data_IF_856168410749
#
_entry.id   IF_856168410749
#
_cell.length_a   1.000
_cell.length_b   1.000
_cell.length_c   1.000
_cell.angle_alpha   90.00
_cell.angle_beta   90.00
_cell.angle_gamma   90.00
#
_symmetry.space_group_name_H-M   'P 1'
#
loop_
_entity.id
_entity.type
_entity.pdbx_description
1 polymer ?
#
# COMPACT_ATOMS: atom_id res chain seq x y z
N UNK A 1 4.16 -5.61 15.60
CA UNK A 1 3.57 -5.13 14.06
C UNK A 1 4.29 -4.54 13.44
N UNK A 2 4.01 -5.75 11.84
CA UNK A 2 5.31 -5.20 10.88
C UNK A 2 4.35 -4.07 10.26
N UNK A 3 5.00 -3.18 9.72
CA UNK A 3 4.56 -2.17 8.37
C UNK A 3 5.37 -1.90 7.63
N UNK A 4 4.46 -1.41 6.57
CA UNK A 4 5.11 -1.72 5.24
C UNK A 4 4.68 -0.66 4.88
N UNK A 5 5.80 0.60 4.26
CA UNK A 5 5.73 1.82 3.42
C UNK A 5 5.57 2.04 2.03
N UNK A 6 4.97 2.34 1.24
CA UNK A 6 4.83 2.61 0.05
C UNK A 6 4.81 4.14 0.03
N UNK A 7 6.08 4.89 -0.55
CA UNK A 7 6.24 5.73 -0.96
C UNK A 7 6.34 6.61 -2.30
N UNK A 8 5.34 7.08 -2.44
CA UNK A 8 4.52 7.78 -3.76
C UNK A 8 4.39 6.70 -4.90
N UNK A 9 2.87 5.72 -4.40
CA UNK A 9 2.90 4.80 -5.10
C UNK A 9 2.34 5.01 -6.84
N UNK A 10 2.64 4.88 -8.24
CA UNK A 10 2.18 5.17 -8.87
C UNK A 10 1.02 4.03 -9.53
N UNK A 11 1.01 2.88 -9.31
CA UNK A 11 0.80 1.45 -10.14
C UNK A 11 -0.24 1.26 -9.32
N UNK A 12 -2.02 1.50 -9.26
CA UNK A 12 -3.07 1.52 -8.43
C UNK A 12 -3.22 -0.45 -8.15
N UNK A 13 -2.92 -0.90 -9.19
CA UNK A 13 -2.61 -2.37 -9.34
C UNK A 13 -1.81 -3.28 -7.93
N UNK A 14 -0.42 -2.79 -7.93
CA UNK A 14 0.33 -2.89 -6.95
C UNK A 14 -0.13 -2.44 -5.80
N UNK A 15 -0.34 -1.39 -5.17
CA UNK A 15 -0.96 -1.26 -3.80
C UNK A 15 -2.23 -2.13 -3.33
N UNK A 16 -3.27 -2.22 -4.32
CA UNK A 16 -3.94 -2.82 -4.23
C UNK A 16 -3.71 -4.31 -3.48
N UNK A 17 -2.68 -5.00 -4.53
CA UNK A 17 -2.15 -6.32 -4.40
C UNK A 17 -1.29 -6.07 -2.99
N UNK A 18 -0.87 -5.40 -2.61
CA UNK A 18 0.02 -5.02 -1.17
C UNK A 18 -0.97 -5.32 -0.53
N UNK A 19 -1.84 -4.32 -0.23
CA UNK A 19 -3.07 -3.56 1.05
C UNK A 19 -3.57 -5.45 0.74
N UNK A 20 -4.32 -6.22 -0.39
CA UNK A 20 -4.35 -7.26 0.12
C UNK A 20 -3.43 -8.68 1.03
N UNK A 21 -2.55 -8.03 0.58
CA UNK A 21 -1.41 -8.73 1.58
C UNK A 21 -1.32 -8.37 2.88
N UNK A 22 -0.92 -7.61 3.37
CA UNK A 22 -1.10 -6.46 4.44
C UNK A 22 -2.16 -6.91 5.56
N UNK A 23 -3.62 -6.91 4.95
CA UNK A 23 -4.83 -7.46 5.27
C UNK A 23 -4.58 -9.74 5.82
N UNK A 24 -3.80 -10.19 5.16
CA UNK A 24 -3.39 -11.80 5.05
C UNK A 24 -2.27 -11.74 6.02
N UNK A 25 -1.42 -10.70 6.62
CA UNK A 25 -0.24 -10.89 7.36
C UNK A 25 -0.28 -10.14 8.64
N UNK A 26 -1.43 -9.18 8.71
CA UNK A 26 -1.44 -8.72 9.47
C UNK A 26 -0.95 -7.64 9.93
N UNK A 27 0.03 -7.11 8.96
CA UNK A 27 0.31 -6.05 8.32
C UNK A 27 -0.18 -4.43 8.97
N UNK A 28 0.53 -3.60 8.82
CA UNK A 28 -0.11 -2.14 8.73
C UNK A 28 0.58 -1.26 8.00
N UNK A 29 -0.77 -1.21 6.60
CA UNK A 29 0.10 -0.19 5.25
C UNK A 29 0.04 0.91 5.53
N UNK A 30 1.16 1.94 5.18
CA UNK A 30 0.99 2.96 5.11
C UNK A 30 1.52 3.93 3.34
N UNK A 31 0.46 4.88 3.00
CA UNK A 31 0.76 4.84 1.53
C UNK A 31 0.93 6.52 1.66
N UNK A 32 2.39 7.03 1.30
CA UNK A 32 2.21 8.07 1.66
C UNK A 32 2.46 9.04 0.31
N UNK A 33 1.86 10.07 0.26
CA UNK A 33 1.70 11.17 -1.22
C UNK A 33 2.41 11.45 -1.56
N UNK A 34 2.45 12.38 -2.83
CA UNK A 34 1.33 11.90 -4.20
C UNK A 34 1.36 10.64 -4.52
N UNK A 35 0.17 10.04 -4.83
CA UNK A 35 -0.12 8.84 -5.27
C UNK A 35 -0.46 9.29 -7.35
N UNK A 36 0.21 8.80 -7.59
CA UNK A 36 -0.15 8.42 -8.96
C UNK A 36 -1.48 8.01 -9.64
N UNK A 37 -2.64 7.87 -9.16
CA UNK A 37 -3.92 7.14 -9.10
C UNK A 37 -4.75 7.89 -8.11
N UNK A 38 -6.06 7.53 -8.27
CA UNK A 38 -7.30 8.13 -8.00
C UNK A 38 -8.02 6.75 -6.71
N UNK A 39 -7.98 7.23 -5.34
CA UNK A 39 -8.50 5.99 -4.18
C UNK A 39 -9.91 6.02 -4.25
#
# INVERSE_FOLDING_TARGET
>A
VIHLILFHPEIPQNTGNIGRLCAYAGCRLHLIRPYGFEI
#
